data_IF_068034862596
#
_entry.id   IF_068034862596
#
_cell.length_a   1.000
_cell.length_b   1.000
_cell.length_c   1.000
_cell.angle_alpha   90.00
_cell.angle_beta   90.00
_cell.angle_gamma   90.00
#
_symmetry.space_group_name_H-M   'P 1'
#
loop_
_entity.id
_entity.type
_entity.pdbx_description
1 polymer ?
#
# COMPACT_ATOMS: atom_id res chain seq x y z
N UNK A 1 51.11 37.57 -29.54
CA UNK A 1 50.66 37.39 -28.15
C UNK A 1 49.56 39.09 -28.05
N UNK A 2 48.80 38.15 -28.72
CA UNK A 2 47.33 39.27 -28.91
C UNK A 2 45.83 38.64 -28.12
N UNK A 3 45.49 38.68 -27.37
CA UNK A 3 44.19 38.08 -26.90
C UNK A 3 43.06 39.37 -27.07
N UNK A 4 42.68 39.60 -28.14
CA UNK A 4 40.79 40.16 -27.59
C UNK A 4 40.67 40.21 -26.48
N UNK A 5 40.15 41.13 -25.37
CA UNK A 5 39.00 41.04 -24.48
C UNK A 5 38.04 41.27 -24.71
N UNK A 6 37.41 40.15 -25.27
CA UNK A 6 35.39 40.34 -25.77
C UNK A 6 34.41 40.59 -24.91
N UNK A 7 34.02 42.05 -24.63
CA UNK A 7 33.52 42.67 -23.87
C UNK A 7 31.90 42.22 -24.00
N UNK A 8 31.07 41.22 -23.67
CA UNK A 8 30.33 40.97 -23.48
C UNK A 8 28.99 41.89 -23.08
N UNK A 9 28.22 42.26 -23.71
CA UNK A 9 27.55 43.71 -23.59
C UNK A 9 26.24 42.92 -22.88
N UNK A 10 26.10 43.05 -21.36
CA UNK A 10 25.13 41.86 -20.71
C UNK A 10 23.39 42.40 -20.61
N UNK A 11 23.02 43.33 -21.72
CA UNK A 11 21.88 44.47 -22.20
C UNK A 11 20.66 43.56 -22.33
N UNK A 12 21.01 42.25 -22.53
CA UNK A 12 20.10 41.50 -23.43
C UNK A 12 19.26 40.32 -22.93
N UNK A 13 20.02 39.79 -21.44
CA UNK A 13 19.68 38.56 -20.90
C UNK A 13 18.24 38.75 -20.08
N UNK A 14 16.96 37.59 -21.28
CA UNK A 14 15.87 37.98 -20.73
C UNK A 14 15.76 37.07 -19.63
N UNK A 15 15.03 37.45 -18.36
CA UNK A 15 14.95 36.62 -17.07
C UNK A 15 14.79 35.31 -17.21
N UNK A 16 13.81 35.01 -18.17
CA UNK A 16 13.87 33.84 -18.40
C UNK A 16 14.20 32.46 -18.84
N UNK A 17 15.77 32.95 -18.94
CA UNK A 17 16.69 32.66 -19.88
C UNK A 17 17.80 31.81 -18.57
N UNK A 18 17.59 32.95 -17.72
CA UNK A 18 18.62 32.79 -16.63
C UNK A 18 18.17 31.53 -15.42
N UNK A 19 16.53 31.45 -15.85
CA UNK A 19 16.18 30.50 -14.55
C UNK A 19 16.52 28.82 -15.34
N UNK A 20 16.66 29.02 -16.56
CA UNK A 20 16.84 28.03 -17.30
C UNK A 20 18.05 27.17 -17.19
N UNK A 21 19.17 28.05 -16.94
CA UNK A 21 20.90 27.59 -16.52
C UNK A 21 21.08 27.44 -15.42
N UNK A 22 20.51 28.11 -14.70
CA UNK A 22 20.37 27.30 -12.92
C UNK A 22 19.92 26.14 -12.95
N UNK A 23 19.07 25.38 -13.97
CA UNK A 23 18.52 24.32 -13.67
C UNK A 23 19.41 23.40 -14.21
N UNK A 24 20.48 23.71 -15.06
CA UNK A 24 21.36 22.88 -15.77
C UNK A 24 23.10 22.29 -15.19
N UNK A 25 23.14 23.75 -13.99
CA UNK A 25 24.30 23.32 -13.47
C UNK A 25 24.29 22.62 -12.03
N UNK A 26 22.75 21.91 -11.68
CA UNK A 26 23.05 20.79 -10.98
C UNK A 26 23.10 19.87 -11.31
N UNK A 27 23.41 19.22 -12.65
CA UNK A 27 22.87 18.31 -13.48
C UNK A 27 24.53 16.93 -13.96
N UNK A 28 25.80 17.95 -13.54
CA UNK A 28 26.80 16.83 -13.61
C UNK A 28 27.59 16.59 -12.26
N UNK A 29 26.68 16.02 -11.18
CA UNK A 29 28.63 14.78 -10.85
C UNK A 29 28.34 13.53 -11.37
N UNK A 30 28.60 13.30 -12.56
CA UNK A 30 28.31 11.84 -13.02
C UNK A 30 28.63 10.37 -12.01
N UNK A 31 28.14 10.26 -11.78
CA UNK A 31 29.09 8.87 -10.64
C UNK A 31 29.95 7.81 -10.81
N UNK A 32 30.82 8.02 -10.43
CA UNK A 32 31.84 7.32 -11.25
C UNK A 32 31.60 5.92 -10.71
N UNK A 33 32.30 4.83 -11.37
CA UNK A 33 31.83 3.32 -11.30
C UNK A 33 32.52 2.90 -10.13
N UNK A 34 33.95 3.64 -9.35
CA UNK A 34 34.30 3.24 -8.20
C UNK A 34 32.91 4.22 -7.01
N UNK A 35 32.24 4.54 -7.03
CA UNK A 35 31.66 5.06 -6.48
C UNK A 35 30.07 4.38 -6.37
N UNK A 36 29.94 3.70 -7.43
CA UNK A 36 28.99 3.15 -7.79
C UNK A 36 29.01 1.61 -6.81
N UNK A 37 30.21 1.12 -7.13
CA UNK A 37 29.89 -0.39 -6.48
C UNK A 37 29.43 -0.16 -4.73
N UNK A 38 29.33 0.89 -3.98
CA UNK A 38 28.88 1.14 -2.43
C UNK A 38 27.45 1.84 -2.29
N UNK A 39 27.01 2.48 -3.81
CA UNK A 39 25.88 2.22 -4.18
C UNK A 39 24.79 1.45 -4.31
N UNK A 40 25.42 0.83 -5.35
CA UNK A 40 24.68 -0.59 -5.48
C UNK A 40 24.21 -1.35 -4.46
N UNK A 41 25.07 -1.97 -3.82
CA UNK A 41 24.90 -2.36 -2.25
C UNK A 41 23.55 -2.18 -1.85
N UNK A 42 23.63 -0.56 -1.40
CA UNK A 42 22.66 0.03 -0.68
C UNK A 42 21.06 -0.20 -1.77
N UNK A 43 21.40 0.18 -2.47
CA UNK A 43 19.94 0.18 -3.75
C UNK A 43 19.76 -0.97 -3.70
N UNK A 44 20.44 -2.27 -3.78
CA UNK A 44 19.80 -3.43 -4.06
C UNK A 44 19.10 -3.78 -1.97
N UNK A 45 19.26 -3.33 -0.84
CA UNK A 45 18.86 -3.06 -0.04
C UNK A 45 17.85 -2.32 0.09
N UNK A 46 17.79 -1.33 -0.73
CA UNK A 46 16.21 -0.77 -0.76
C UNK A 46 16.70 0.74 0.12
N UNK A 47 18.18 1.20 0.24
CA UNK A 47 18.45 2.11 1.35
C UNK A 47 18.82 3.84 1.02
N UNK A 48 19.01 3.33 -0.35
CA UNK A 48 18.87 4.95 -1.23
C UNK A 48 17.63 5.79 -1.82
N UNK A 49 17.44 6.89 -1.20
CA UNK A 49 16.05 7.42 -1.65
C UNK A 49 16.95 8.70 -2.41
N UNK A 50 15.60 9.44 -2.76
CA UNK A 50 15.90 11.02 -2.95
C UNK A 50 16.75 10.70 -4.68
N UNK A 51 17.56 11.74 -4.26
CA UNK A 51 18.41 12.10 -5.63
C UNK A 51 20.11 11.01 -6.07
N UNK A 52 20.54 10.62 -4.80
CA UNK A 52 21.13 9.25 -4.86
C UNK A 52 20.95 8.17 -5.97
N UNK A 53 19.33 7.88 -5.40
CA UNK A 53 18.75 6.84 -6.11
C UNK A 53 18.81 7.15 -7.64
N UNK A 54 18.27 8.33 -7.85
CA UNK A 54 18.02 8.66 -9.52
C UNK A 54 19.24 8.88 -9.89
N UNK A 55 20.43 9.34 -9.63
CA UNK A 55 21.77 9.07 -10.01
C UNK A 55 22.16 7.49 -10.30
N UNK A 56 22.18 6.86 -9.59
CA UNK A 56 22.62 5.13 -9.46
C UNK A 56 21.88 4.23 -10.65
N UNK A 57 20.85 4.56 -10.21
CA UNK A 57 19.43 4.41 -11.64
C UNK A 57 20.30 4.83 -13.13
N UNK A 58 20.36 5.97 -13.02
CA UNK A 58 20.52 6.76 -13.99
C UNK A 58 22.24 6.44 -14.43
N UNK A 59 22.83 5.79 -13.93
CA UNK A 59 24.30 5.23 -14.08
C UNK A 59 24.32 3.74 -14.31
N UNK A 60 23.69 2.90 -13.80
CA UNK A 60 22.89 1.68 -14.13
C UNK A 60 22.13 1.50 -15.73
N UNK A 61 21.58 2.01 -16.20
CA UNK A 61 20.98 2.27 -17.28
C UNK A 61 22.47 2.82 -19.05
N UNK A 62 23.40 3.54 -18.30
CA UNK A 62 24.48 3.35 -19.36
C UNK A 62 25.85 2.75 -19.19
N UNK A 63 25.89 2.33 -18.22
CA UNK A 63 27.33 1.71 -17.49
C UNK A 63 26.77 -0.12 -17.59
N UNK A 64 27.47 -0.82 -18.54
CA UNK A 64 26.69 -2.37 -18.15
C UNK A 64 27.64 -3.10 -17.46
N UNK A 65 28.80 -2.62 -17.07
CA UNK A 65 29.93 -3.44 -15.91
C UNK A 65 29.15 -3.08 -14.59
N UNK A 66 28.58 -1.77 -14.37
CA UNK A 66 27.60 -1.55 -13.11
C UNK A 66 26.41 -2.32 -12.98
N UNK A 67 25.73 -2.14 -13.86
CA UNK A 67 24.44 -3.25 -14.01
C UNK A 67 24.90 -4.85 -13.55
N UNK A 68 25.69 -5.23 -14.60
CA UNK A 68 26.30 -6.35 -14.23
C UNK A 68 26.43 -6.81 -12.63
N UNK A 69 27.02 -5.93 -12.01
CA UNK A 69 27.25 -6.42 -10.47
C UNK A 69 25.81 -5.90 -10.32
N UNK A 70 24.86 -5.06 -10.65
CA UNK A 70 24.16 -4.96 -9.62
C UNK A 70 22.87 -6.25 -9.73
N UNK A 71 22.73 -6.97 -10.91
CA UNK A 71 22.02 -7.81 -11.55
C UNK A 71 22.33 -9.08 -10.16
N UNK A 72 23.88 -9.11 -10.23
CA UNK A 72 24.23 -10.28 -9.15
C UNK A 72 24.54 -10.29 -8.09
N UNK A 73 24.32 -9.01 -7.39
CA UNK A 73 24.18 -8.93 -6.46
C UNK A 73 22.38 -8.83 -5.89
N UNK A 74 21.28 -8.83 -6.79
CA UNK A 74 20.33 -9.00 -6.66
C UNK A 74 19.76 -10.04 -6.44
N UNK A 75 20.43 -11.20 -7.64
CA UNK A 75 19.90 -12.48 -7.77
C UNK A 75 20.55 -12.92 -6.52
N UNK A 76 21.66 -12.53 -5.62
CA UNK A 76 21.99 -13.37 -4.62
C UNK A 76 21.10 -12.77 -3.51
N UNK A 77 20.57 -11.86 -3.63
CA UNK A 77 20.22 -11.36 -2.48
C UNK A 77 18.69 -12.25 -2.61
N UNK A 78 18.24 -12.39 -3.76
CA UNK A 78 16.71 -13.21 -3.63
C UNK A 78 17.51 -15.04 -3.40
N UNK A 79 18.52 -15.20 -3.72
CA UNK A 79 18.66 -16.88 -3.23
C UNK A 79 18.94 -16.62 -2.15
N UNK A 80 19.18 -15.74 -1.19
CA UNK A 80 19.38 -15.85 0.39
C UNK A 80 17.97 -15.57 1.02
N UNK A 81 17.16 -14.81 0.23
CA UNK A 81 15.64 -14.79 0.86
C UNK A 81 15.05 -15.77 0.29
N UNK A 82 15.31 -16.72 -0.20
CA UNK A 82 14.73 -18.30 -0.45
C UNK A 82 14.84 -18.90 0.17
N UNK A 83 16.29 -19.16 0.97
CA UNK A 83 17.04 -19.98 1.41
C UNK A 83 17.05 -19.68 2.87
N UNK A 84 16.86 -18.39 3.43
CA UNK A 84 16.33 -18.30 5.12
C UNK A 84 14.96 -18.27 5.26
N UNK A 85 14.75 -19.22 5.69
CA UNK A 85 13.17 -19.72 5.78
C UNK A 85 13.03 -18.38 6.70
N UNK A 86 11.71 -17.64 6.34
CA UNK A 86 11.39 -16.57 7.22
C UNK A 86 10.75 -16.82 8.15
N UNK A 87 12.13 -15.98 9.31
CA UNK A 87 11.33 -16.17 10.73
C UNK A 87 10.71 -15.62 10.88
N UNK A 88 9.43 -15.75 11.24
CA UNK A 88 8.04 -15.16 11.47
C UNK A 88 8.23 -14.26 12.93
N UNK A 89 8.31 -13.23 12.61
CA UNK A 89 7.83 -12.15 13.99
C UNK A 89 7.07 -12.79 15.09
N UNK A 90 7.27 -13.20 15.98
CA UNK A 90 5.95 -13.92 16.57
C UNK A 90 4.98 -12.37 17.05
N UNK A 91 3.36 -13.38 16.88
CA UNK A 91 2.30 -12.29 16.85
C UNK A 91 2.09 -10.63 17.59
N UNK A 92 2.66 -11.18 18.82
CA UNK A 92 2.80 -9.99 19.71
C UNK A 92 3.73 -8.87 19.35
N UNK A 93 4.90 -8.98 18.94
CA UNK A 93 5.86 -8.32 18.02
C UNK A 93 5.59 -7.60 17.13
N UNK A 94 4.67 -8.33 16.42
CA UNK A 94 4.37 -7.69 15.32
C UNK A 94 2.81 -6.47 15.62
N UNK A 95 2.27 -7.12 16.56
CA UNK A 95 0.97 -6.03 17.13
C UNK A 95 1.68 -4.89 17.86
N UNK A 96 3.28 -5.15 18.86
CA UNK A 96 3.80 -3.83 19.32
C UNK A 96 4.15 -2.83 18.40
N UNK A 97 5.01 -3.12 17.40
CA UNK A 97 5.22 -2.19 16.41
C UNK A 97 4.11 -1.65 15.21
N UNK A 98 3.09 -2.35 15.17
CA UNK A 98 2.36 -1.29 14.50
C UNK A 98 1.64 -0.56 15.29
N UNK A 99 1.52 -0.93 16.43
CA UNK A 99 0.61 0.16 17.79
C UNK A 99 1.94 1.10 17.78
N UNK A 100 3.07 1.33 17.84
CA UNK A 100 4.06 2.00 17.99
C UNK A 100 4.01 2.61 16.81
N UNK A 101 4.08 2.65 15.22
CA UNK A 101 4.14 3.30 14.27
C UNK A 101 2.62 3.97 14.20
N UNK A 102 1.64 3.33 14.68
CA UNK A 102 0.48 4.22 14.67
C UNK A 102 0.73 5.37 15.65
N UNK A 103 1.21 5.35 17.03
CA UNK A 103 1.42 6.29 18.01
C UNK A 103 2.49 7.26 17.28
N UNK A 104 3.67 6.87 16.78
CA UNK A 104 4.53 7.85 16.12
C UNK A 104 4.14 8.83 15.09
N UNK A 105 2.93 8.03 14.49
CA UNK A 105 2.47 8.73 12.89
C UNK A 105 1.68 9.85 13.75
N UNK A 106 0.68 9.14 14.97
CA UNK A 106 -0.42 10.64 15.61
C UNK A 106 0.39 11.49 16.31
N UNK A 107 1.25 10.79 16.71
CA UNK A 107 2.26 11.91 17.36
C UNK A 107 2.82 13.18 16.40
N UNK A 108 3.58 12.46 15.12
CA UNK A 108 4.36 13.34 14.23
C UNK A 108 3.30 14.75 14.09
N UNK A 109 2.26 14.28 13.57
CA UNK A 109 1.30 15.12 12.59
C UNK A 109 1.06 16.26 13.53
N UNK A 110 0.75 16.07 15.01
CA UNK A 110 0.31 16.99 16.24
C UNK A 110 1.67 17.54 16.80
N UNK A 111 2.95 17.04 16.74
CA UNK A 111 4.11 17.70 16.52
C UNK A 111 4.47 18.71 15.77
N UNK A 112 4.19 18.78 14.24
CA UNK A 112 4.31 19.37 13.40
C UNK A 112 3.13 20.15 13.13
N UNK A 113 1.89 19.99 14.23
CA UNK A 113 1.08 21.44 14.00
C UNK A 113 1.49 21.91 14.92
N UNK A 114 1.64 21.58 16.05
CA UNK A 114 2.28 22.75 17.18
C UNK A 114 3.19 23.65 16.78
N UNK A 115 4.30 23.10 15.80
CA UNK A 115 5.89 24.06 15.36
C UNK A 115 4.88 24.98 14.51
N UNK A 116 4.26 24.50 13.67
CA UNK A 116 3.52 25.13 12.91
C UNK A 116 2.43 26.58 13.57
N UNK A 117 1.97 25.96 14.71
CA UNK A 117 1.50 27.12 15.47
C UNK A 117 1.97 27.95 16.37
N UNK A 118 3.17 27.35 16.80
CA UNK A 118 4.11 28.02 18.01
C UNK A 118 5.59 28.83 17.05
N UNK A 119 5.58 28.48 15.59
CA UNK A 119 6.29 29.27 15.01
C UNK A 119 5.32 31.03 14.52
N UNK A 120 5.11 32.01 15.91
CA UNK A 120 5.32 32.87 15.51
C UNK A 120 4.97 34.15 14.33
N UNK A 121 4.22 33.99 13.50
CA UNK A 121 3.33 34.79 13.17
C UNK A 121 1.78 34.45 12.81
N UNK A 122 1.14 34.72 13.72
CA UNK A 122 -0.49 34.28 13.91
C UNK A 122 -1.43 35.47 13.78
N UNK A 123 -0.95 36.64 13.08
CA UNK A 123 -1.73 37.73 13.06
C UNK A 123 -2.52 37.58 11.44
N UNK A 124 -1.80 37.15 10.49
CA UNK A 124 -2.56 37.20 9.03
C UNK A 124 -2.82 35.82 8.83
N UNK A 125 -2.22 34.63 9.89
CA UNK A 125 -2.68 33.16 9.15
C UNK A 125 -4.14 33.09 10.22
N UNK A 126 -4.42 33.67 10.74
CA UNK A 126 -5.85 33.18 11.46
C UNK A 126 -6.89 33.42 10.53
N UNK A 127 -6.86 34.59 10.10
CA UNK A 127 -7.70 35.39 8.75
C UNK A 127 -7.93 34.68 7.65
N UNK A 128 -6.87 33.63 6.90
CA UNK A 128 -6.70 32.80 6.19
C UNK A 128 -7.25 31.48 6.29
N UNK A 129 -7.03 31.14 7.60
CA UNK A 129 -7.36 29.70 8.36
C UNK A 129 -8.99 29.83 8.28
N UNK A 130 -9.89 30.79 9.18
CA UNK A 130 -10.98 31.36 8.93
C UNK A 130 -11.85 31.56 7.81
N UNK A 131 -11.22 32.01 6.85
CA UNK A 131 -11.75 31.88 5.31
C UNK A 131 -12.07 30.89 5.04
N UNK A 132 -10.76 29.73 4.79
CA UNK A 132 -10.88 28.24 4.40
C UNK A 132 -11.83 27.70 5.21
N UNK A 133 -11.88 27.60 6.45
CA UNK A 133 -12.79 26.83 7.25
C UNK A 133 -13.73 27.37 6.44
N UNK A 134 -14.78 28.40 6.60
CA UNK A 134 -15.72 29.17 5.66
C UNK A 134 -16.32 28.71 4.77
N UNK A 135 -15.17 28.88 3.81
CA UNK A 135 -15.97 27.94 2.68
C UNK A 135 -15.75 26.50 2.51
N UNK A 136 -14.56 25.87 3.17
CA UNK A 136 -14.55 24.40 2.77
C UNK A 136 -15.59 23.32 3.85
N UNK A 137 -16.37 24.58 5.08
CA UNK A 137 -17.25 24.06 5.81
C UNK A 137 -18.83 23.84 4.96
N UNK A 138 -19.24 24.68 4.30
CA UNK A 138 -20.69 24.19 3.22
C UNK A 138 -20.07 22.66 2.03
N UNK A 139 -19.38 22.94 1.69
CA UNK A 139 -18.61 21.20 1.19
C UNK A 139 -18.44 20.04 1.86
N UNK A 140 -17.62 20.30 2.87
CA UNK A 140 -18.13 19.26 3.89
C UNK A 140 -19.08 18.78 4.94
N UNK A 141 -20.13 19.69 4.76
CA UNK A 141 -21.65 19.20 4.65
C UNK A 141 -21.87 18.55 3.86
N UNK A 142 -22.13 18.96 2.68
CA UNK A 142 -22.39 18.32 1.11
C UNK A 142 -21.97 16.73 1.12
N UNK A 143 -20.65 16.64 1.61
CA UNK A 143 -20.13 15.13 1.44
C UNK A 143 -20.17 13.94 2.78
N UNK A 144 -20.85 15.16 3.49
CA UNK A 144 -20.80 14.13 5.30
C UNK A 144 -22.70 13.90 4.63
N UNK A 145 -23.00 14.28 4.05
CA UNK A 145 -24.50 14.33 3.91
C UNK A 145 -24.61 12.69 2.26
N UNK A 146 -23.41 13.17 1.58
CA UNK A 146 -22.98 11.71 0.70
C UNK A 146 -22.14 10.62 1.51
N UNK A 147 -21.80 10.75 2.58
CA UNK A 147 -21.62 9.42 3.42
C UNK A 147 -22.64 9.06 3.96
N UNK A 148 -23.73 10.24 4.66
CA UNK A 148 -24.71 9.28 4.99
C UNK A 148 -26.07 8.86 4.58
N UNK A 149 -25.82 8.60 3.09
CA UNK A 149 -26.90 8.31 2.16
C UNK A 149 -26.75 6.85 1.70
N UNK A 150 -25.82 6.04 2.02
CA UNK A 150 -25.52 4.55 2.14
C UNK A 150 -25.92 3.76 2.64
N UNK A 151 -26.76 4.52 3.99
CA UNK A 151 -28.03 3.93 4.47
C UNK A 151 -29.20 4.13 4.60
N UNK A 152 -29.67 4.64 3.51
CA UNK A 152 -30.93 4.28 3.06
C UNK A 152 -30.59 3.04 3.13
N UNK A 153 -31.56 1.75 3.62
CA UNK A 153 -31.41 0.41 3.58
C UNK A 153 -31.67 0.18 1.79
N UNK A 154 -31.36 -0.03 1.03
CA UNK A 154 -31.15 -0.25 0.24
C UNK A 154 -31.66 -1.77 0.93
N UNK A 155 -33.06 -2.13 0.52
CA UNK A 155 -33.90 -3.31 0.63
C UNK A 155 -33.39 -4.21 -0.18
N UNK A 156 -32.13 -4.53 0.19
CA UNK A 156 -31.44 -5.52 -1.18
C UNK A 156 -32.20 -6.67 -0.20
N UNK A 157 -32.97 -7.58 -1.26
CA UNK A 157 -33.70 -8.48 -1.13
C UNK A 157 -33.09 -9.40 -0.60
N UNK A 158 -33.27 -9.58 0.87
CA UNK A 158 -32.22 -10.76 1.23
C UNK A 158 -32.81 -11.70 0.71
N UNK A 159 -32.50 -12.52 -0.02
CA UNK A 159 -32.75 -13.69 -0.08
C UNK A 159 -32.25 -14.92 0.89
N UNK A 160 -33.23 -15.63 1.39
CA UNK A 160 -32.99 -16.83 2.05
C UNK A 160 -32.63 -17.83 1.48
N UNK A 161 -31.80 -18.35 1.62
CA UNK A 161 -30.98 -20.04 1.21
C UNK A 161 -30.56 -20.81 2.09
N UNK A 162 -30.11 -21.92 1.28
CA UNK A 162 -30.32 -22.89 1.98
C UNK A 162 -28.76 -23.57 0.76
N UNK A 163 -27.39 -23.29 1.20
CA UNK A 163 -26.34 -23.31 0.39
C UNK A 163 -25.53 -25.24 1.03
N UNK A 164 -25.74 -25.94 0.42
CA UNK A 164 -24.98 -27.02 0.54
C UNK A 164 -23.49 -27.40 -0.47
N UNK A 165 -22.54 -27.57 0.54
CA UNK A 165 -21.03 -27.61 0.22
C UNK A 165 -19.69 -28.28 0.50
N UNK A 166 -18.42 -28.23 0.26
CA UNK A 166 -17.29 -28.41 0.61
C UNK A 166 -16.62 -26.95 1.44
N UNK A 167 -16.47 -27.07 2.68
CA UNK A 167 -15.64 -26.11 2.88
C UNK A 167 -14.38 -26.26 2.65
N UNK A 168 -13.72 -24.43 2.23
CA UNK A 168 -12.38 -24.95 1.70
C UNK A 168 -11.65 -23.40 2.22
N UNK A 169 -11.00 -23.17 2.14
CA UNK A 169 -9.82 -21.56 2.19
C UNK A 169 -9.80 -21.01 1.15
N UNK A 170 -10.50 -19.79 0.73
CA UNK A 170 -10.68 -19.00 -0.30
C UNK A 170 -8.94 -18.39 -1.10
N UNK A 171 -8.31 -17.74 -0.16
CA UNK A 171 -7.20 -17.92 0.14
C UNK A 171 -6.15 -18.81 -1.22
N UNK A 172 -6.12 -20.12 -0.12
CA UNK A 172 -5.42 -21.09 -0.93
C UNK A 172 -6.00 -21.75 -2.49
N UNK A 173 -7.57 -21.55 -2.56
CA UNK A 173 -8.03 -21.88 -3.49
C UNK A 173 -7.88 -20.89 -4.84
N UNK A 174 -7.78 -19.17 -4.65
CA UNK A 174 -6.98 -18.02 -5.35
C UNK A 174 -5.88 -18.52 -5.77
N UNK A 175 -4.89 -18.73 -4.83
CA UNK A 175 -3.44 -19.48 -5.73
C UNK A 175 -3.76 -20.33 -6.05
N UNK A 176 -3.90 -21.53 -5.92
CA UNK A 176 -3.87 -22.25 -6.59
C UNK A 176 -4.99 -22.03 -8.14
N UNK A 177 -5.93 -21.35 -8.60
CA UNK A 177 -6.19 -20.92 -9.61
C UNK A 177 -5.48 -19.80 -10.72
N UNK A 178 -4.09 -19.17 -9.65
CA UNK A 178 -3.54 -18.39 -10.32
C UNK A 178 -2.02 -19.29 -10.30
N UNK A 179 -2.24 -20.58 -10.43
CA UNK A 179 -1.09 -21.47 -11.04
C UNK A 179 -0.07 -21.62 -9.59
N UNK A 180 -0.44 -21.14 -7.98
CA UNK A 180 0.64 -20.95 -7.00
C UNK A 180 0.81 -21.89 -6.12
N UNK A 181 1.37 -22.99 -5.92
CA UNK A 181 1.34 -23.47 -4.55
C UNK A 181 1.01 -22.55 -3.28
N UNK A 182 -0.28 -23.01 -2.96
CA UNK A 182 -0.96 -22.53 -1.95
C UNK A 182 -0.15 -22.93 -0.28
N UNK A 183 -0.05 -21.87 0.38
CA UNK A 183 0.61 -21.81 1.69
C UNK A 183 0.05 -20.97 2.89
N UNK A 184 -0.98 -21.85 3.19
CA UNK A 184 -1.37 -20.72 4.19
C UNK A 184 -1.44 -21.30 5.56
N UNK A 185 -0.22 -20.44 6.13
CA UNK A 185 0.20 -20.56 7.51
C UNK A 185 -0.24 -20.24 8.96
N UNK A 186 -1.12 -18.99 8.62
CA UNK A 186 -1.22 -18.54 9.99
C UNK A 186 -3.05 -17.48 9.99
N UNK A 187 -3.75 -17.91 8.63
CA UNK A 187 -5.13 -17.32 8.53
C UNK A 187 -5.51 -17.60 7.66
N UNK A 188 -6.72 -18.56 7.43
CA UNK A 188 -7.69 -19.30 6.37
C UNK A 188 -8.61 -18.58 6.21
N UNK A 189 -9.31 -17.83 5.24
CA UNK A 189 -10.75 -17.29 4.61
C UNK A 189 -11.46 -18.56 4.71
N UNK A 190 -12.09 -19.14 5.44
CA UNK A 190 -12.99 -20.19 5.51
C UNK A 190 -13.92 -19.75 4.63
N UNK A 191 -14.28 -20.63 3.34
CA UNK A 191 -15.74 -19.99 2.13
C UNK A 191 -15.88 -21.36 1.73
N UNK A 192 -17.19 -21.49 1.19
CA UNK A 192 -18.39 -22.66 0.91
C UNK A 192 -17.86 -22.80 -0.46
N UNK A 193 -17.56 -23.72 -1.58
CA UNK A 193 -17.54 -24.04 -2.65
C UNK A 193 -18.91 -25.01 -2.70
N UNK A 194 -19.82 -24.96 -3.46
CA UNK A 194 -21.15 -25.34 -3.94
C UNK A 194 -20.84 -26.51 -5.16
N UNK A 195 -22.00 -26.91 -5.21
CA UNK A 195 -21.88 -28.35 -6.51
C UNK A 195 -21.38 -27.32 -7.78
N UNK A 196 -21.95 -26.68 -7.60
CA UNK A 196 -21.30 -25.74 -9.75
C UNK A 196 -20.14 -25.02 -9.65
N UNK A 197 -19.28 -25.39 -8.55
CA UNK A 197 -18.24 -24.90 -8.23
C UNK A 197 -18.00 -23.45 -7.51
N UNK A 198 -19.47 -22.54 -7.50
CA UNK A 198 -19.29 -21.38 -6.79
C UNK A 198 -19.08 -21.34 -5.52
N UNK A 199 -18.10 -20.08 -5.21
CA UNK A 199 -17.41 -20.04 -3.89
C UNK A 199 -18.00 -19.30 -3.09
N UNK A 200 -18.95 -19.75 -1.60
CA UNK A 200 -19.59 -18.32 -0.77
C UNK A 200 -18.72 -17.88 0.48
N UNK A 201 -18.51 -16.96 0.40
CA UNK A 201 -17.78 -15.94 1.77
C UNK A 201 -18.92 -15.98 2.61
N UNK A 202 -18.63 -16.11 3.68
CA UNK A 202 -19.53 -16.27 5.19
C UNK A 202 -18.73 -14.34 5.63
N UNK A 203 -20.05 -13.88 5.57
CA UNK A 203 -19.82 -12.44 6.22
C UNK A 203 -19.77 -12.47 7.93
N UNK A 204 -19.40 -11.92 8.27
CA UNK A 204 -18.92 -12.14 9.94
C UNK A 204 -20.33 -11.66 10.97
N UNK A 205 -21.07 -12.59 10.63
CA UNK A 205 -21.69 -12.26 11.92
C UNK A 205 -21.65 -13.10 12.96
N UNK A 206 -22.01 -13.57 13.94
CA UNK A 206 -22.21 -14.69 15.43
C UNK A 206 -21.94 -15.92 15.14
N UNK A 207 -22.84 -16.39 14.33
CA UNK A 207 -22.25 -17.67 13.77
C UNK A 207 -21.27 -18.20 12.70
N UNK A 208 -21.44 -17.14 11.70
CA UNK A 208 -20.09 -16.91 11.13
C UNK A 208 -18.41 -17.23 11.02
N UNK A 209 -18.57 -16.77 12.70
CA UNK A 209 -17.51 -16.29 13.58
C UNK A 209 -17.33 -17.94 13.94
N UNK A 210 -18.22 -18.57 13.82
CA UNK A 210 -17.83 -19.76 14.63
C UNK A 210 -17.45 -21.07 13.38
N UNK A 211 -17.64 -20.75 12.33
CA UNK A 211 -17.15 -21.55 10.91
C UNK A 211 -16.01 -20.65 10.67
N UNK A 212 -15.78 -19.31 10.23
CA UNK A 212 -14.08 -18.40 9.88
C UNK A 212 -13.15 -19.44 10.74
N UNK A 213 -13.44 -19.39 11.63
CA UNK A 213 -12.06 -19.77 12.78
C UNK A 213 -11.97 -21.18 13.07
N UNK A 214 -12.89 -22.55 12.42
CA UNK A 214 -12.75 -23.21 12.67
C UNK A 214 -12.48 -24.71 11.77
N UNK A 215 -10.78 -24.39 11.44
CA UNK A 215 -10.22 -24.95 10.86
C UNK A 215 -10.57 -26.75 10.84
N UNK A 216 -11.15 -27.30 11.52
CA UNK A 216 -11.79 -28.82 11.82
C UNK A 216 -12.84 -28.93 11.03
N UNK A 217 -13.46 -27.65 10.64
CA UNK A 217 -14.52 -27.84 9.14
C UNK A 217 -13.90 -28.11 7.78
N UNK A 218 -12.25 -27.68 7.53
CA UNK A 218 -11.66 -27.63 6.15
C UNK A 218 -11.34 -29.15 5.83
N UNK A 219 -12.49 -29.11 4.44
CA UNK A 219 -12.74 -29.90 3.72
C UNK A 219 -14.18 -31.22 4.03
N UNK A 220 -14.76 -30.29 4.91
CA UNK A 220 -15.85 -31.07 5.04
C UNK A 220 -17.25 -30.72 4.82
N UNK A 221 -18.21 -31.37 4.34
CA UNK A 221 -19.38 -31.21 3.43
C UNK A 221 -20.24 -30.90 4.51
N UNK A 222 -20.49 -29.09 4.45
CA UNK A 222 -21.62 -28.64 5.29
C UNK A 222 -23.05 -28.03 4.79
N UNK A 223 -24.35 -28.20 5.47
CA UNK A 223 -25.17 -27.37 4.75
C UNK A 223 -25.18 -26.21 5.38
N UNK A 224 -25.12 -24.67 4.94
CA UNK A 224 -25.60 -23.80 5.58
C UNK A 224 -26.60 -22.91 4.86
N UNK A 225 -27.51 -22.48 5.46
CA UNK A 225 -28.77 -21.70 5.92
C UNK A 225 -28.37 -20.06 6.28
N UNK A 226 -28.88 -19.47 5.81
CA UNK A 226 -28.06 -17.62 5.66
C UNK A 226 -29.33 -16.66 4.86
N UNK A 227 -28.78 -15.92 4.54
CA UNK A 227 -29.21 -14.80 4.00
C UNK A 227 -28.40 -14.34 2.68
N UNK A 228 -28.51 -14.38 1.47
CA UNK A 228 -27.75 -14.09 0.57
C UNK A 228 -27.80 -12.48 0.59
N UNK A 229 -26.31 -11.77 0.26
CA UNK A 229 -26.23 -10.42 0.13
C UNK A 229 -25.84 -10.21 -1.42
N UNK A 230 -26.92 -10.36 -2.36
CA UNK A 230 -26.68 -9.35 -3.69
C UNK A 230 -25.99 -8.18 -3.82
N UNK A 231 -25.34 -8.52 -4.96
CA UNK A 231 -24.86 -6.57 -5.43
C UNK A 231 -23.06 -6.68 -4.70
N UNK A 232 -22.66 -7.46 -3.94
CA UNK A 232 -21.14 -7.99 -3.77
C UNK A 232 -20.71 -8.52 -5.17
N UNK A 233 -19.64 -8.20 -5.41
CA UNK A 233 -18.49 -9.05 -6.86
C UNK A 233 -18.21 -10.08 -6.17
N UNK A 234 -18.37 -11.12 -4.80
CA UNK A 234 -18.19 -12.13 -4.55
C UNK A 234 -19.73 -12.90 -3.53
N UNK A 235 -20.06 -13.79 -4.11
CA UNK A 235 -21.24 -14.36 -3.33
C UNK A 235 -20.76 -14.59 -1.68
N UNK A 236 -21.45 -13.81 -0.70
CA UNK A 236 -21.54 -13.70 0.21
C UNK A 236 -22.72 -13.76 1.39
N UNK A 237 -22.84 -14.77 2.21
CA UNK A 237 -23.50 -15.62 2.77
C UNK A 237 -23.55 -14.82 4.40
N UNK A 238 -24.65 -14.09 5.00
CA UNK A 238 -24.75 -14.02 6.48
C UNK A 238 -25.35 -15.13 6.73
N UNK A 239 -24.68 -15.90 7.51
CA UNK A 239 -24.43 -17.45 8.52
C UNK A 239 -26.33 -17.48 9.36
N UNK A 240 -26.77 -18.14 9.12
CA UNK A 240 -27.83 -18.25 10.69
C UNK A 240 -28.02 -19.75 11.01
N UNK A 241 -27.60 -20.18 10.63
CA UNK A 241 -27.52 -22.14 10.72
C UNK A 241 -26.67 -22.68 10.03
N UNK A 242 -25.74 -23.91 10.57
CA UNK A 242 -25.08 -24.42 9.93
C UNK A 242 -24.96 -26.31 10.50
N UNK A 243 -24.88 -26.80 9.51
CA UNK A 243 -24.84 -28.34 9.89
C UNK A 243 -24.06 -29.02 9.04
N UNK A 244 -23.07 -30.37 9.78
CA UNK A 244 -21.94 -30.89 8.85
C UNK A 244 -22.95 -32.06 8.86
N UNK A 245 -22.63 -32.34 7.55
CA UNK A 245 -23.30 -34.08 6.48
C UNK A 245 -22.93 -35.30 6.83
#
# INVERSE_FOLDING_TARGET
>A
MILTQYDFDQKYVNPKTVLLIKHLEDFEMAVSCEQMENLITQLVDDELQGDEQKQAVAHLAECVDCNTIYEKQKELKLQLESTCQGVYAPAHLRARIRRSIRESAESGFLQAMAEVLSAHRFKSAVATVALLAIIVWPYSNLFVQSSGTNQAAEQHDLRFIAVRGKILCIDCEAMKAAGHIAICEIDHHLGLQDSAGKIWNFVNAEEGKKIIHDFSLMNKTMEIEGYALPGSFQNNISVQKFRKL
#
